data_IF_211816118522
#
_entry.id   IF_211816118522
#
_cell.length_a   1.000
_cell.length_b   1.000
_cell.length_c   1.000
_cell.angle_alpha   90.00
_cell.angle_beta   90.00
_cell.angle_gamma   90.00
#
_symmetry.space_group_name_H-M   'P 1'
#
loop_
_entity.id
_entity.type
_entity.pdbx_description
1 polymer ?
#
# COMPACT_ATOMS: atom_id res chain seq x y z
N UNK A 1 8.01 -27.10 -29.38
CA UNK A 1 8.27 -25.81 -28.69
C UNK A 1 8.63 -26.58 -27.30
N UNK A 2 9.29 -26.37 -26.22
CA UNK A 2 8.30 -27.00 -24.94
C UNK A 2 8.47 -25.43 -24.21
N UNK A 3 6.81 -24.78 -23.99
CA UNK A 3 6.77 -23.50 -23.22
C UNK A 3 7.63 -23.40 -21.66
N UNK A 4 7.65 -22.41 -21.49
CA UNK A 4 8.63 -22.02 -20.35
C UNK A 4 7.77 -22.27 -19.30
N UNK A 5 8.28 -23.25 -17.93
CA UNK A 5 7.50 -23.54 -16.80
C UNK A 5 6.66 -22.50 -15.89
N UNK A 6 7.37 -21.26 -16.32
CA UNK A 6 6.75 -19.83 -15.85
C UNK A 6 5.46 -19.88 -16.65
N UNK A 7 5.19 -19.69 -18.14
CA UNK A 7 4.33 -19.75 -19.18
C UNK A 7 3.02 -20.75 -18.39
N UNK A 8 3.21 -22.15 -18.08
CA UNK A 8 2.28 -22.82 -17.74
C UNK A 8 1.75 -22.71 -16.75
N UNK A 9 2.31 -21.75 -15.89
CA UNK A 9 1.26 -21.56 -14.40
C UNK A 9 0.66 -20.53 -14.61
N UNK A 10 0.63 -19.42 -15.77
CA UNK A 10 -0.24 -18.72 -15.91
C UNK A 10 -1.74 -18.77 -16.41
N UNK A 11 -1.90 -19.38 -17.43
CA UNK A 11 -2.84 -19.60 -18.45
C UNK A 11 -4.34 -20.42 -18.36
N UNK A 12 -4.29 -20.89 -16.58
CA UNK A 12 -6.00 -22.14 -16.67
C UNK A 12 -5.88 -21.86 -14.99
N UNK A 13 -4.97 -22.41 -14.04
CA UNK A 13 -5.40 -21.65 -12.99
C UNK A 13 -5.66 -20.32 -12.13
N UNK A 14 -5.20 -19.16 -12.81
CA UNK A 14 -5.09 -18.01 -11.99
C UNK A 14 -6.53 -17.54 -12.64
N UNK A 15 -7.05 -17.68 -13.74
CA UNK A 15 -8.09 -17.21 -14.05
C UNK A 15 -9.22 -17.76 -13.81
N UNK A 16 -9.24 -19.16 -13.56
CA UNK A 16 -10.65 -19.68 -12.75
C UNK A 16 -10.30 -19.67 -11.17
N UNK A 17 -9.15 -19.36 -10.89
CA UNK A 17 -9.20 -19.19 -9.35
C UNK A 17 -10.02 -17.37 -8.94
N UNK A 18 -9.36 -16.61 -9.73
CA UNK A 18 -9.98 -15.18 -9.86
C UNK A 18 -11.65 -15.01 -9.80
N UNK A 19 -12.57 -15.86 -11.02
CA UNK A 19 -13.10 -15.92 -11.19
C UNK A 19 -14.49 -16.69 -10.40
N UNK A 20 -13.89 -17.61 -9.57
CA UNK A 20 -14.32 -18.06 -8.26
C UNK A 20 -14.46 -17.76 -6.98
N UNK A 21 -12.89 -16.58 -7.05
CA UNK A 21 -12.80 -16.55 -5.68
C UNK A 21 -12.31 -14.90 -5.53
N UNK A 22 -12.75 -14.09 -6.09
CA UNK A 22 -12.41 -12.15 -6.39
C UNK A 22 -13.89 -11.32 -5.94
N UNK A 23 -13.19 -10.72 -4.72
CA UNK A 23 -14.43 -10.20 -4.10
C UNK A 23 -15.53 -9.38 -4.89
N UNK A 24 -14.94 -8.90 -5.76
CA UNK A 24 -16.35 -8.30 -7.12
C UNK A 24 -17.31 -9.46 -7.87
N UNK A 25 -16.79 -10.48 -7.54
CA UNK A 25 -18.03 -11.37 -8.14
C UNK A 25 -18.66 -12.43 -6.95
N UNK A 26 -17.65 -12.73 -6.09
CA UNK A 26 -18.47 -13.45 -4.90
C UNK A 26 -18.98 -12.83 -3.97
N UNK A 27 -18.85 -11.86 -3.29
CA UNK A 27 -19.11 -11.41 -2.14
C UNK A 27 -20.31 -9.76 -2.49
N UNK A 28 -21.29 -9.52 -1.71
CA UNK A 28 -22.34 -8.23 -1.56
C UNK A 28 -21.46 -7.05 -1.45
N UNK A 29 -22.49 -5.99 -1.74
CA UNK A 29 -22.03 -4.53 -1.32
C UNK A 29 -21.85 -4.78 0.13
N UNK A 30 -20.66 -3.83 0.49
CA UNK A 30 -20.35 -3.30 1.68
C UNK A 30 -21.03 -2.60 2.66
N UNK A 31 -22.40 -2.87 3.38
CA UNK A 31 -22.98 -2.16 4.06
C UNK A 31 -22.17 -1.34 5.68
N UNK A 32 -22.22 -0.43 6.11
CA UNK A 32 -21.92 -0.42 7.51
C UNK A 32 -23.40 -0.10 8.46
N UNK A 33 -22.91 -1.22 9.18
CA UNK A 33 -24.24 -1.61 10.37
C UNK A 33 -24.20 -0.53 11.14
N UNK A 34 -25.02 0.58 11.76
CA UNK A 34 -24.26 1.68 12.04
C UNK A 34 -25.22 1.23 13.79
N UNK A 35 -26.03 0.59 13.61
CA UNK A 35 -26.38 -0.20 15.44
C UNK A 35 -25.45 -1.13 15.78
N UNK A 36 -24.79 -1.45 14.91
CA UNK A 36 -23.18 -2.58 15.85
C UNK A 36 -22.36 -1.06 16.75
N UNK A 37 -21.28 -1.76 17.90
CA UNK A 37 -20.81 -1.28 18.09
C UNK A 37 -19.39 -0.94 17.81
N UNK A 38 -18.27 -0.13 18.21
CA UNK A 38 -17.17 -0.26 17.92
C UNK A 38 -16.19 -0.06 16.97
N UNK A 39 -14.98 0.41 17.03
CA UNK A 39 -13.89 1.54 16.10
C UNK A 39 -13.61 1.48 14.92
N UNK A 40 -13.97 1.94 14.26
CA UNK A 40 -13.37 2.11 12.94
C UNK A 40 -12.19 2.12 12.39
N UNK A 41 -11.34 2.01 13.45
CA UNK A 41 -9.53 2.10 13.58
C UNK A 41 -9.42 1.30 14.62
N UNK A 42 -7.81 0.56 14.25
CA UNK A 42 -7.20 -0.40 15.79
C UNK A 42 -6.83 0.59 16.23
N UNK A 43 -6.90 1.27 17.85
CA UNK A 43 -6.72 1.85 18.43
C UNK A 43 -5.22 1.85 19.04
N UNK A 44 -4.80 0.54 18.98
CA UNK A 44 -2.98 0.18 18.75
C UNK A 44 -2.09 0.25 17.86
N UNK A 45 -2.99 0.90 16.39
CA UNK A 45 -2.68 1.81 15.49
C UNK A 45 -2.38 2.45 15.14
N UNK A 46 -2.55 3.81 16.21
CA UNK A 46 -3.04 5.35 15.96
C UNK A 46 -2.02 6.19 17.25
N UNK A 47 -0.83 6.71 16.49
CA UNK A 47 0.15 7.01 17.38
C UNK A 47 -0.42 7.90 18.44
N UNK A 48 -1.16 8.83 17.63
CA UNK A 48 -1.77 10.20 18.55
C UNK A 48 -2.31 9.45 20.09
N UNK A 49 -2.73 8.33 19.94
CA UNK A 49 -3.44 7.38 21.42
C UNK A 49 -2.29 7.43 22.28
N UNK A 50 -0.95 7.12 21.67
CA UNK A 50 0.09 6.90 22.70
C UNK A 50 0.53 8.04 23.84
N UNK A 51 -0.23 8.91 23.56
CA UNK A 51 0.36 10.01 24.35
C UNK A 51 -1.04 10.47 25.07
N UNK A 52 -0.51 10.59 26.34
CA UNK A 52 -1.76 10.55 27.48
C UNK A 52 -2.46 11.65 27.39
N UNK A 53 -2.02 12.80 26.92
CA UNK A 53 -2.46 13.90 27.21
C UNK A 53 -4.04 14.13 26.15
N UNK A 54 -3.92 13.48 24.63
CA UNK A 54 -4.34 12.50 24.34
C UNK A 54 -5.34 12.08 25.01
N UNK A 55 -5.29 11.22 25.35
CA UNK A 55 -6.10 9.86 26.19
C UNK A 55 -6.88 10.38 26.87
N UNK A 56 -6.76 11.84 27.70
CA UNK A 56 -6.85 12.80 29.29
C UNK A 56 -8.41 13.70 28.12
N UNK A 57 -8.14 13.97 26.85
CA UNK A 57 -9.40 14.63 26.13
C UNK A 57 -10.88 13.96 26.16
N UNK A 58 -10.84 12.33 26.36
CA UNK A 58 -11.74 11.50 27.13
C UNK A 58 -12.37 10.79 25.56
N UNK A 59 -13.57 10.13 25.81
CA UNK A 59 -13.85 8.93 24.42
C UNK A 59 -14.19 9.62 23.44
N UNK A 60 -15.10 10.71 23.16
CA UNK A 60 -15.42 10.98 21.81
C UNK A 60 -13.77 11.65 21.02
N UNK A 61 -13.23 11.96 21.87
CA UNK A 61 -12.40 12.56 20.93
C UNK A 61 -11.22 11.40 20.41
N UNK A 62 -11.61 10.63 21.09
CA UNK A 62 -10.49 8.97 20.80
C UNK A 62 -11.57 8.63 19.33
N UNK A 63 -13.06 8.59 19.49
CA UNK A 63 -13.98 8.01 18.52
C UNK A 63 -13.15 9.14 17.28
N UNK A 64 -13.31 10.60 17.35
CA UNK A 64 -12.89 11.18 16.52
C UNK A 64 -11.86 11.02 15.55
N UNK A 65 -10.74 10.52 16.39
CA UNK A 65 -9.40 10.42 16.15
C UNK A 65 -9.22 8.95 15.26
N UNK A 66 -10.04 8.30 15.92
CA UNK A 66 -10.17 6.67 15.00
C UNK A 66 -10.95 6.32 13.97
N UNK A 67 -12.08 7.41 13.62
CA UNK A 67 -12.97 7.81 12.68
C UNK A 67 -12.05 8.32 11.28
N UNK A 68 -11.52 9.82 12.08
CA UNK A 68 -10.78 10.33 11.24
C UNK A 68 -9.51 9.56 10.47
N UNK A 69 -8.86 8.67 10.83
CA UNK A 69 -7.97 7.85 10.29
C UNK A 69 -8.54 6.31 9.59
N UNK A 70 -9.46 6.11 10.23
CA UNK A 70 -10.11 5.50 8.98
C UNK A 70 -10.46 6.09 7.43
N UNK A 71 -10.79 7.55 7.83
CA UNK A 71 -11.14 8.01 6.90
C UNK A 71 -9.63 8.17 5.34
N UNK A 72 -8.97 8.78 6.41
CA UNK A 72 -7.50 8.64 5.77
C UNK A 72 -6.99 7.09 4.96
N UNK A 73 -7.35 5.94 5.57
CA UNK A 73 -7.20 4.70 5.07
C UNK A 73 -7.84 4.45 3.90
N UNK A 74 -9.14 5.09 4.02
CA UNK A 74 -9.88 4.44 2.83
C UNK A 74 -9.29 5.61 1.51
N UNK A 75 -8.78 6.70 1.71
CA UNK A 75 -8.60 7.36 1.03
C UNK A 75 -6.84 7.36 0.36
N UNK A 76 -6.01 6.92 1.36
CA UNK A 76 -5.23 6.10 0.87
C UNK A 76 -5.51 4.97 -0.42
N UNK A 77 -5.82 4.16 -0.01
CA UNK A 77 -6.39 3.20 -0.48
C UNK A 77 -6.66 3.59 -2.50
N UNK A 78 -8.03 4.76 -2.08
CA UNK A 78 -8.53 4.84 -3.58
C UNK A 78 -7.44 5.71 -3.98
N UNK A 79 -6.30 6.57 -4.08
CA UNK A 79 -5.22 7.13 -4.43
C UNK A 79 -4.25 5.83 -4.69
N UNK A 80 -3.55 5.01 -3.94
CA UNK A 80 -2.84 4.19 -4.00
C UNK A 80 -2.96 3.31 -5.83
N UNK A 81 -4.68 2.38 -5.67
CA UNK A 81 -5.30 1.74 -6.62
C UNK A 81 -5.02 2.06 -7.71
N UNK A 82 -5.78 3.39 -7.81
CA UNK A 82 -6.02 4.04 -9.06
C UNK A 82 -4.66 4.82 -9.60
N UNK A 83 -3.93 5.52 -8.80
CA UNK A 83 -3.10 6.54 -9.15
C UNK A 83 -1.57 5.45 -9.48
N UNK A 84 -1.04 4.20 -8.75
CA UNK A 84 0.14 3.57 -8.98
C UNK A 84 -0.30 2.03 -9.62
N UNK A 85 -1.19 1.43 -9.00
CA UNK A 85 -1.21 -0.10 -9.05
C UNK A 85 -2.32 -0.26 -10.58
N UNK A 86 -3.26 0.53 -10.73
CA UNK A 86 -3.98 0.75 -12.31
C UNK A 86 -3.02 1.01 -13.02
N UNK A 87 -2.19 2.49 -12.91
CA UNK A 87 -0.91 2.99 -13.82
C UNK A 87 0.13 1.92 -13.96
N UNK A 88 0.51 0.96 -13.62
CA UNK A 88 0.89 -0.05 -13.90
C UNK A 88 1.10 -0.99 -14.69
N UNK A 89 -0.32 -1.29 -14.13
CA UNK A 89 -1.13 -2.33 -14.83
C UNK A 89 -1.18 -2.21 -16.31
N UNK A 90 -1.40 -1.03 -16.55
CA UNK A 90 -1.87 -0.59 -17.42
C UNK A 90 -0.87 -0.23 -18.76
N UNK A 91 0.33 0.24 -18.48
CA UNK A 91 1.67 -0.21 -18.79
C UNK A 91 2.02 -1.67 -19.10
N UNK A 92 1.35 -2.23 -18.12
CA UNK A 92 2.04 -3.97 -18.85
C UNK A 92 1.00 -4.42 -19.87
N UNK A 93 0.10 -4.09 -19.78
CA UNK A 93 -0.85 -4.44 -21.26
C UNK A 93 -0.60 -4.17 -22.24
N UNK A 94 -0.64 -2.19 -22.69
CA UNK A 94 -1.04 -1.02 -23.74
C UNK A 94 0.36 -0.88 -24.25
N UNK A 95 1.73 -0.69 -23.14
CA UNK A 95 2.69 -0.15 -23.67
C UNK A 95 3.72 -0.72 -24.20
N UNK A 96 4.34 0.10 -25.33
CA UNK A 96 5.32 -0.36 -25.97
C UNK A 96 6.78 -0.54 -25.02
N UNK A 97 7.02 -1.39 -24.28
CA UNK A 97 8.41 -1.64 -23.16
C UNK A 97 9.17 -2.70 -23.48
N UNK A 98 10.32 -2.14 -22.88
CA UNK A 98 11.78 -2.94 -23.18
C UNK A 98 11.55 -4.28 -22.94
N UNK A 99 10.36 -4.62 -21.85
CA UNK A 99 10.31 -5.70 -21.20
C UNK A 99 9.07 -6.47 -22.45
N UNK A 100 8.87 -7.83 -22.91
CA UNK A 100 7.85 -8.17 -23.46
C UNK A 100 7.36 -9.15 -22.45
N UNK A 101 5.55 -8.80 -22.10
CA UNK A 101 5.18 -9.15 -21.40
C UNK A 101 4.40 -10.19 -22.10
N UNK A 102 4.35 -11.93 -21.93
CA UNK A 102 3.14 -12.72 -22.44
C UNK A 102 1.71 -12.20 -22.16
N UNK A 103 1.00 -13.02 -23.00
CA UNK A 103 -0.47 -12.08 -23.09
C UNK A 103 -1.23 -12.95 -21.83
N UNK A 104 -0.29 -13.47 -21.51
CA UNK A 104 -1.39 -14.82 -19.75
C UNK A 104 -1.22 -13.33 -18.64
N UNK A 105 0.31 -12.51 -18.89
CA UNK A 105 0.79 -11.98 -17.97
C UNK A 105 -0.70 -10.27 -17.64
N UNK A 106 -0.36 -10.24 -19.18
CA UNK A 106 -1.51 -8.99 -19.55
C UNK A 106 -2.79 -9.41 -19.00
N UNK A 107 -3.47 -10.39 -19.44
CA UNK A 107 -4.94 -11.19 -18.91
C UNK A 107 -5.05 -10.72 -17.59
N UNK A 108 -4.09 -11.29 -16.82
CA UNK A 108 -3.71 -11.40 -15.24
C UNK A 108 -3.49 -9.84 -14.96
N UNK A 109 -2.79 -8.76 -15.48
CA UNK A 109 -3.20 -7.31 -15.03
C UNK A 109 -5.05 -6.69 -15.38
N UNK A 110 -5.50 -7.49 -16.47
CA UNK A 110 -6.55 -6.88 -16.69
C UNK A 110 -7.58 -6.94 -15.21
N UNK A 111 -7.52 -8.53 -15.00
CA UNK A 111 -8.17 -8.84 -13.77
C UNK A 111 -7.91 -8.24 -12.15
N UNK A 112 -6.50 -7.61 -12.29
CA UNK A 112 -5.86 -7.04 -11.12
C UNK A 112 -6.53 -5.76 -11.45
N UNK A 113 -6.83 -4.80 -12.60
CA UNK A 113 -7.35 -3.70 -12.66
C UNK A 113 -9.12 -3.47 -12.05
N UNK A 114 -9.51 -4.37 -12.38
CA UNK A 114 -10.93 -4.94 -11.99
C UNK A 114 -11.11 -4.84 -10.48
N UNK A 115 -10.35 -5.74 -9.74
CA UNK A 115 -10.17 -5.75 -8.53
C UNK A 115 -9.99 -4.62 -7.79
N UNK A 116 -9.11 -3.81 -8.36
CA UNK A 116 -8.59 -2.46 -7.63
C UNK A 116 -10.06 -1.59 -8.15
N UNK A 117 -10.57 -1.65 -9.35
CA UNK A 117 -11.59 -0.49 -8.98
C UNK A 117 -12.65 -0.75 -8.26
N UNK A 118 -12.87 -2.61 -8.25
CA UNK A 118 -13.82 -3.03 -7.38
C UNK A 118 -13.66 -1.99 -5.54
N UNK A 119 -12.04 -2.36 -5.45
CA UNK A 119 -11.51 -1.87 -4.08
C UNK A 119 -12.00 -0.26 -3.96
N UNK A 120 -11.70 0.56 -5.10
CA UNK A 120 -11.98 1.95 -4.52
C UNK A 120 -13.23 2.31 -4.65
N UNK A 121 -14.37 1.46 -5.15
CA UNK A 121 -16.46 1.82 -5.49
C UNK A 121 -16.27 1.07 -3.77
N UNK A 122 -15.83 0.06 -3.35
CA UNK A 122 -16.09 -0.20 -2.00
C UNK A 122 -15.44 1.06 -1.00
N UNK A 123 -14.37 1.45 -1.12
CA UNK A 123 -13.97 2.60 -0.08
C UNK A 123 -14.63 4.02 -0.65
N UNK A 124 -14.88 4.19 -1.53
CA UNK A 124 -15.89 5.15 -1.68
C UNK A 124 -17.40 5.19 -1.14
N UNK A 125 -18.23 4.05 -1.34
CA UNK A 125 -18.96 3.48 -0.78
C UNK A 125 -19.28 4.18 0.50
N UNK A 126 -18.08 2.94 1.33
CA UNK A 126 -18.21 3.46 2.78
C UNK A 126 -17.83 4.95 3.05
N UNK A 127 -16.57 5.46 2.31
CA UNK A 127 -17.40 6.91 2.77
C UNK A 127 -18.29 7.59 2.84
N UNK A 128 -19.33 7.28 1.47
CA UNK A 128 -20.43 7.71 1.38
C UNK A 128 -21.00 7.68 2.31
N UNK A 129 -21.16 6.34 2.96
CA UNK A 129 -22.06 5.62 4.08
C UNK A 129 -21.80 6.74 5.27
N UNK A 130 -20.48 6.66 5.64
CA UNK A 130 -19.96 7.58 7.03
C UNK A 130 -20.23 8.96 6.97
N UNK A 131 -20.00 9.65 5.51
CA UNK A 131 -20.40 11.26 5.31
C UNK A 131 -22.05 11.38 5.63
N UNK A 132 -23.19 10.41 5.47
CA UNK A 132 -24.14 10.75 5.62
C UNK A 132 -24.67 10.09 7.48
N UNK A 133 -23.80 9.60 7.80
CA UNK A 133 -23.91 9.05 9.04
C UNK A 133 -23.43 10.31 10.23
N UNK A 134 -22.11 10.68 9.95
CA UNK A 134 -21.44 11.94 10.65
C UNK A 134 -21.68 12.89 9.82
N UNK A 135 -22.81 13.87 9.56
CA UNK A 135 -22.30 15.02 8.60
C UNK A 135 -21.64 16.43 8.74
N UNK A 136 -21.67 16.24 10.44
CA UNK A 136 -21.36 17.25 10.93
C UNK A 136 -19.63 17.07 11.16
N UNK A 137 -18.86 15.48 10.47
CA UNK A 137 -17.40 15.74 10.74
C UNK A 137 -16.70 16.76 10.13
N UNK A 138 -15.91 17.07 10.78
CA UNK A 138 -15.03 18.13 10.11
C UNK A 138 -14.31 17.08 8.84
N UNK A 139 -14.23 18.05 7.30
CA UNK A 139 -13.82 17.72 6.18
C UNK A 139 -11.75 17.62 6.88
N UNK A 140 -10.62 17.01 6.39
CA UNK A 140 -9.23 17.03 6.87
C UNK A 140 -9.13 17.22 5.16
N UNK A 141 -8.25 17.84 4.79
CA UNK A 141 -6.82 17.18 4.05
C UNK A 141 -6.21 16.06 3.75
N UNK A 142 -6.23 15.15 2.82
CA UNK A 142 -5.52 13.99 3.60
C UNK A 142 -4.00 14.15 2.73
N UNK A 143 -3.30 13.77 3.21
CA UNK A 143 -1.57 14.10 2.67
C UNK A 143 -1.37 13.18 1.51
N UNK A 144 -0.29 13.40 0.55
CA UNK A 144 -0.08 12.57 -0.40
C UNK A 144 0.77 11.65 0.61
N UNK A 145 0.70 9.87 -0.09
CA UNK A 145 0.86 9.04 0.36
C UNK A 145 2.50 8.68 0.53
N UNK A 146 3.04 8.62 1.03
CA UNK A 146 4.65 8.15 0.84
C UNK A 146 4.97 7.52 -0.46
N UNK A 147 4.40 6.73 -0.69
CA UNK A 147 4.06 5.24 -1.82
C UNK A 147 4.21 6.83 -2.79
N UNK A 148 3.65 7.42 -3.06
CA UNK A 148 2.91 7.93 -4.34
C UNK A 148 4.18 9.13 -4.38
N UNK A 149 4.87 10.03 -3.39
CA UNK A 149 6.07 10.86 -3.02
C UNK A 149 7.38 9.97 -3.32
N UNK A 150 7.61 8.69 -3.06
CA UNK A 150 8.52 7.91 -3.65
C UNK A 150 8.43 7.12 -5.29
N UNK A 151 7.66 7.49 -5.35
CA UNK A 151 7.72 6.89 -6.73
C UNK A 151 7.91 8.63 -7.67
N UNK A 152 7.40 9.01 -7.66
CA UNK A 152 7.31 10.66 -8.27
C UNK A 152 8.72 10.96 -7.63
N UNK A 153 9.14 11.13 -6.73
CA UNK A 153 10.78 11.74 -6.63
C UNK A 153 12.02 10.65 -7.36
N UNK A 154 11.93 9.60 -7.41
CA UNK A 154 12.82 8.86 -7.67
C UNK A 154 12.64 8.85 -9.56
N UNK A 155 11.68 8.71 -9.92
CA UNK A 155 11.23 9.36 -11.68
C UNK A 155 11.93 10.72 -11.75
N UNK A 156 11.87 11.82 -11.11
CA UNK A 156 12.32 12.60 -11.67
C UNK A 156 13.89 12.63 -11.28
N UNK A 157 14.71 11.50 -10.60
CA UNK A 157 16.21 11.07 -10.93
C UNK A 157 16.62 10.40 -11.83
N UNK A 158 16.08 9.96 -12.31
CA UNK A 158 15.96 8.74 -13.72
C UNK A 158 15.59 9.65 -15.12
N UNK A 159 16.06 8.77 -15.81
CA UNK A 159 15.96 9.58 -17.44
C UNK A 159 14.62 8.82 -17.69
N UNK A 160 13.83 9.69 -18.51
CA UNK A 160 12.43 8.98 -19.39
C UNK A 160 12.25 7.91 -19.77
N UNK A 161 13.30 7.17 -19.86
CA UNK A 161 13.24 6.26 -20.68
C UNK A 161 12.90 4.74 -19.44
N UNK A 162 13.45 5.11 -18.22
CA UNK A 162 13.39 3.78 -17.31
C UNK A 162 12.06 3.83 -16.61
N UNK A 163 11.65 5.11 -16.35
CA UNK A 163 10.33 5.83 -16.16
C UNK A 163 9.46 4.54 -15.79
N UNK A 164 8.93 3.66 -16.75
CA UNK A 164 7.61 2.94 -16.73
C UNK A 164 8.24 1.59 -16.09
N UNK A 165 8.85 1.03 -15.99
CA UNK A 165 10.02 0.06 -15.50
C UNK A 165 9.87 -0.11 -14.21
N UNK A 166 10.19 1.07 -13.75
CA UNK A 166 10.36 2.08 -12.85
C UNK A 166 9.38 1.74 -11.86
N UNK A 167 8.04 2.05 -12.51
CA UNK A 167 6.71 2.23 -12.08
C UNK A 167 5.99 1.63 -11.65
N UNK A 168 6.39 0.32 -12.39
CA UNK A 168 5.97 -1.69 -12.87
C UNK A 168 6.57 -2.20 -11.40
N UNK A 169 7.93 -1.92 -11.40
CA UNK A 169 9.06 -2.35 -10.02
C UNK A 169 8.47 -2.11 -8.94
N UNK A 170 8.24 -0.18 -8.79
CA UNK A 170 7.63 0.33 -7.67
C UNK A 170 6.29 -0.42 -7.03
N UNK A 171 5.38 -0.89 -7.87
CA UNK A 171 4.42 -1.21 -7.68
C UNK A 171 4.08 -2.73 -7.11
N UNK A 172 4.93 -3.80 -7.82
CA UNK A 172 5.17 -4.95 -7.56
C UNK A 172 6.16 -5.19 -6.05
N UNK A 173 6.86 -4.02 -5.60
CA UNK A 173 7.63 -3.98 -4.00
C UNK A 173 6.20 -3.49 -3.33
N UNK A 174 5.22 -2.60 -3.70
CA UNK A 174 4.07 -2.36 -3.22
C UNK A 174 2.99 -3.49 -2.62
N UNK A 175 2.44 -4.29 -3.89
CA UNK A 175 1.61 -5.31 -3.85
C UNK A 175 1.73 -6.60 -2.88
N UNK A 176 4.00 -7.02 -2.92
CA UNK A 176 4.14 -7.53 -1.96
C UNK A 176 5.12 -7.17 -0.94
N UNK A 177 4.47 -6.09 -0.29
CA UNK A 177 5.13 -5.56 0.77
C UNK A 177 4.10 -5.14 1.65
N UNK A 178 2.71 -5.14 1.40
CA UNK A 178 1.36 -4.84 1.60
C UNK A 178 1.04 -6.29 2.39
N UNK A 179 1.11 -6.30 3.78
CA UNK A 179 0.71 -7.78 4.83
C UNK A 179 -0.26 -8.20 5.32
N UNK A 180 -0.43 -9.39 5.38
CA UNK A 180 -1.86 -10.07 6.46
C UNK A 180 -1.37 -9.10 7.51
N UNK A 181 -0.57 -8.64 8.25
CA UNK A 181 -0.29 -7.87 9.84
C UNK A 181 -1.52 -7.01 9.45
N UNK A 182 -2.10 -6.68 8.29
CA UNK A 182 -3.14 -5.32 8.53
C UNK A 182 -4.41 -5.97 8.57
N UNK A 183 -4.70 -7.30 8.65
CA UNK A 183 -5.75 -8.16 8.62
C UNK A 183 -5.77 -8.48 10.21
N UNK A 184 -4.57 -8.77 10.77
CA UNK A 184 -4.65 -9.05 12.35
C UNK A 184 -4.47 -7.84 13.29
N UNK A 185 -4.19 -6.51 12.54
CA UNK A 185 -5.43 -5.50 13.13
C UNK A 185 -6.38 -5.25 13.11
N UNK A 186 -7.09 -4.88 12.32
CA UNK A 186 -8.39 -5.26 12.02
C UNK A 186 -9.20 -6.02 12.68
N UNK A 187 -8.56 -7.47 12.81
CA UNK A 187 -9.42 -8.51 13.55
C UNK A 187 -9.62 -8.38 15.13
N UNK A 188 -9.26 -7.27 15.77
CA UNK A 188 -9.62 -7.06 17.02
C UNK A 188 -11.10 -6.86 17.72
N UNK A 189 -11.67 -6.94 18.94
CA UNK A 189 -12.92 -7.17 19.12
C UNK A 189 -13.52 -6.25 19.53
N UNK A 190 -12.70 -5.24 19.53
CA UNK A 190 -12.76 -3.50 19.57
C UNK A 190 -13.29 -3.05 18.03
N UNK A 191 -12.92 -3.84 17.39
CA UNK A 191 -13.05 -3.13 15.83
C UNK A 191 -15.14 -3.13 15.21
N UNK A 192 -15.13 -2.28 14.57
CA UNK A 192 -16.65 -2.17 13.81
C UNK A 192 -16.75 -3.30 13.07
N UNK A 193 -17.93 -4.63 13.41
CA UNK A 193 -17.81 -5.94 12.27
C UNK A 193 -17.86 -5.17 11.20
N UNK A 194 -18.52 -4.56 10.83
CA UNK A 194 -18.79 -4.27 9.31
C UNK A 194 -17.00 -3.65 8.38
N UNK A 195 -16.28 -3.27 9.58
CA UNK A 195 -15.36 -2.68 8.83
C UNK A 195 -14.24 -4.44 8.87
N UNK A 196 -13.97 -5.09 10.11
CA UNK A 196 -13.52 -6.27 10.20
C UNK A 196 -13.68 -7.10 8.64
N UNK A 197 -15.12 -7.34 8.20
CA UNK A 197 -15.39 -7.86 6.88
C UNK A 197 -15.04 -7.37 6.08
N UNK A 198 -15.04 -5.86 5.83
CA UNK A 198 -14.37 -5.50 4.60
C UNK A 198 -12.55 -5.07 4.53
N UNK A 199 -12.17 -5.33 5.49
CA UNK A 199 -10.83 -5.53 5.36
C UNK A 199 -10.49 -6.59 5.02
N UNK A 200 -11.16 -8.12 5.57
CA UNK A 200 -10.79 -9.20 5.37
C UNK A 200 -11.48 -9.77 3.97
N UNK A 201 -12.41 -9.15 3.01
CA UNK A 201 -12.72 -9.08 1.78
C UNK A 201 -11.36 -8.82 0.72
N UNK A 202 -11.16 -7.59 1.20
CA UNK A 202 -9.85 -6.58 0.19
C UNK A 202 -8.81 -7.35 0.30
N UNK A 203 -8.38 -8.15 1.90
CA UNK A 203 -7.23 -8.73 2.09
C UNK A 203 -7.21 -10.10 1.27
N UNK A 204 -8.23 -10.89 1.04
CA UNK A 204 -8.41 -12.18 0.38
C UNK A 204 -7.87 -11.69 -1.21
N UNK A 205 -8.56 -10.34 -1.55
CA UNK A 205 -7.56 -9.78 -2.95
C UNK A 205 -6.56 -10.04 -2.59
N UNK A 206 -5.68 -9.23 -2.03
CA UNK A 206 -4.42 -8.95 -1.92
C UNK A 206 -3.73 -10.02 -2.21
N UNK A 207 -3.90 -11.13 -1.43
CA UNK A 207 -3.72 -12.26 -1.01
C UNK A 207 -3.02 -12.61 -2.34
N UNK A 208 -3.76 -12.55 -3.77
CA UNK A 208 -4.02 -12.99 -4.86
C UNK A 208 -2.85 -12.20 -5.82
N UNK A 209 -2.72 -10.96 -5.86
CA UNK A 209 -1.93 -9.99 -6.03
C UNK A 209 -1.05 -9.89 -5.68
N UNK A 210 -0.46 -10.43 -4.39
CA UNK A 210 0.58 -10.66 -3.83
C UNK A 210 1.42 -11.73 -5.23
N UNK A 211 0.82 -12.79 -4.89
CA UNK A 211 1.73 -13.94 -5.91
C UNK A 211 1.66 -13.27 -7.36
N UNK A 212 0.92 -12.97 -8.44
CA UNK A 212 0.68 -12.02 -9.70
C UNK A 212 2.18 -11.11 -9.52
N UNK A 213 2.03 -10.11 -8.48
CA UNK A 213 3.43 -9.24 -8.50
C UNK A 213 4.36 -9.86 -8.20
N UNK A 214 4.77 -10.48 -7.26
CA UNK A 214 5.85 -11.41 -6.92
C UNK A 214 5.95 -11.79 -8.16
N UNK A 215 5.46 -12.72 -8.77
CA UNK A 215 6.11 -13.28 -10.47
C UNK A 215 6.66 -12.25 -11.35
N UNK A 216 5.74 -10.97 -11.44
CA UNK A 216 6.02 -10.50 -12.32
C UNK A 216 7.25 -9.03 -11.89
N UNK A 217 7.30 -9.29 -10.46
CA UNK A 217 8.81 -8.40 -9.86
C UNK A 217 9.92 -9.28 -10.29
N UNK A 218 10.14 -10.92 -10.39
CA UNK A 218 10.67 -11.41 -10.74
C UNK A 218 11.16 -11.25 -12.45
N UNK A 219 9.93 -11.75 -13.15
CA UNK A 219 9.94 -11.66 -14.67
C UNK A 219 10.67 -10.56 -15.77
N UNK A 220 10.21 -9.04 -14.45
CA UNK A 220 10.28 -7.78 -15.03
C UNK A 220 11.92 -7.81 -14.92
N UNK A 221 12.31 -7.52 -13.52
CA UNK A 221 14.05 -7.76 -13.38
C UNK A 221 14.82 -9.07 -13.96
N UNK A 222 14.39 -9.95 -14.47
CA UNK A 222 15.15 -11.18 -15.32
C UNK A 222 15.45 -10.27 -16.40
N UNK A 223 14.04 -9.71 -17.10
CA UNK A 223 14.41 -9.40 -18.54
C UNK A 223 14.54 -8.46 -18.93
N UNK A 224 15.07 -7.22 -18.45
CA UNK A 224 15.08 -5.83 -18.95
C UNK A 224 16.88 -6.25 -18.77
N UNK A 225 16.77 -5.19 -19.87
CA UNK A 225 18.46 -4.55 -20.04
C UNK A 225 19.32 -4.60 -19.03
N UNK A 226 20.89 -4.70 -18.91
CA UNK A 226 21.76 -4.13 -17.95
C UNK A 226 21.69 -2.80 -17.41
N UNK A 227 21.65 -1.52 -18.77
CA UNK A 227 21.08 -0.26 -18.47
C UNK A 227 20.28 0.18 -17.53
N UNK A 228 19.44 -0.79 -17.61
CA UNK A 228 18.12 -0.75 -16.60
C UNK A 228 18.05 -1.05 -15.17
N UNK A 229 18.82 -2.61 -15.36
CA UNK A 229 19.06 -2.85 -13.96
C UNK A 229 20.07 -1.96 -13.18
N UNK A 230 21.11 -1.39 -14.16
CA UNK A 230 22.06 -0.44 -13.28
C UNK A 230 20.94 0.95 -13.24
N UNK A 231 20.31 1.43 -13.85
CA UNK A 231 20.21 2.90 -13.60
C UNK A 231 18.78 2.88 -12.33
N UNK A 232 17.63 1.51 -12.70
CA UNK A 232 16.68 1.48 -11.65
C UNK A 232 17.91 0.92 -10.32
N UNK A 233 18.43 -0.23 -10.28
CA UNK A 233 19.52 -0.69 -9.02
C UNK A 233 19.80 0.49 -8.42
N UNK A 234 20.42 1.07 -8.85
CA UNK A 234 21.42 2.51 -8.27
C UNK A 234 20.46 3.21 -7.40
N UNK A 235 18.98 2.98 -7.31
CA UNK A 235 18.29 4.25 -6.49
C UNK A 235 17.78 3.19 -5.28
N UNK A 236 17.73 1.98 -5.90
CA UNK A 236 16.52 1.07 -5.21
C UNK A 236 16.46 1.24 -3.58
N UNK A 237 17.46 1.42 -2.73
CA UNK A 237 17.83 1.50 -1.43
C UNK A 237 17.08 2.76 -1.09
N UNK A 238 17.32 3.79 -1.84
CA UNK A 238 16.64 5.30 -1.84
C UNK A 238 14.81 5.17 -1.74
N UNK A 239 14.46 4.38 -2.03
CA UNK A 239 13.09 4.06 -3.05
C UNK A 239 12.37 3.46 -2.13
N UNK A 240 12.61 2.19 -1.05
CA UNK A 240 12.39 1.68 -0.06
C UNK A 240 12.43 2.49 1.04
N UNK A 241 13.57 3.22 1.80
CA UNK A 241 13.42 4.19 2.22
C UNK A 241 12.45 5.55 2.40
N UNK A 242 11.81 6.05 1.05
CA UNK A 242 11.14 7.14 0.73
C UNK A 242 9.64 6.45 0.87
N UNK A 243 9.74 4.80 0.23
CA UNK A 243 8.85 4.39 0.56
C UNK A 243 7.65 3.76 1.55
N UNK A 244 8.71 3.53 2.65
CA UNK A 244 8.68 3.24 4.27
C UNK A 244 8.49 4.00 5.35
N UNK A 245 8.94 5.41 4.35
CA UNK A 245 8.88 6.46 5.55
C UNK A 245 7.48 6.94 5.85
N UNK A 246 6.95 7.90 6.88
CA UNK A 246 5.92 8.30 7.60
C UNK A 246 5.45 9.91 7.48
N UNK A 247 5.68 10.42 6.43
CA UNK A 247 5.86 11.92 6.55
C UNK A 247 4.41 12.17 6.23
N UNK A 248 3.79 11.46 5.31
CA UNK A 248 2.13 11.42 4.99
C UNK A 248 1.51 11.27 6.38
N UNK A 249 1.86 10.25 7.11
CA UNK A 249 0.93 9.68 8.41
C UNK A 249 1.53 11.03 9.61
N UNK A 250 3.00 11.62 9.31
CA UNK A 250 2.95 12.55 10.39
C UNK A 250 2.56 13.97 10.31
N UNK A 251 2.32 14.10 8.88
CA UNK A 251 1.41 15.37 8.55
C UNK A 251 -0.03 15.18 8.63
N UNK A 252 -0.95 14.00 8.75
CA UNK A 252 -2.05 13.54 8.91
C UNK A 252 -2.11 14.57 10.13
N UNK A 253 -1.13 13.61 10.96
CA UNK A 253 -1.54 13.61 12.76
C UNK A 253 -1.27 14.88 13.44
N UNK A 254 -0.20 15.61 12.69
CA UNK A 254 -0.40 17.10 13.10
C UNK A 254 -1.49 18.14 12.79
N UNK A 255 -2.06 18.00 11.75
CA UNK A 255 -3.21 18.59 10.85
C UNK A 255 -4.20 18.47 11.59
N UNK A 256 -4.82 16.91 12.09
CA UNK A 256 -5.53 16.25 12.78
C UNK A 256 -5.37 16.62 14.57
N UNK A 257 -4.35 16.79 14.65
CA UNK A 257 -4.19 17.58 16.25
C UNK A 257 -4.57 18.92 16.15
N UNK A 258 -3.69 19.63 15.76
CA UNK A 258 -4.13 21.12 15.96
C UNK A 258 -5.53 21.60 15.07
N UNK A 259 -6.39 20.41 14.70
CA UNK A 259 -7.76 20.77 14.60
C UNK A 259 -8.19 20.64 15.86
N UNK A 260 -8.29 19.40 16.80
CA UNK A 260 -8.72 19.39 18.06
C UNK A 260 -8.06 20.28 19.05
N UNK A 261 -6.97 20.72 19.37
CA UNK A 261 -6.17 21.79 20.11
C UNK A 261 -6.36 23.01 19.81
N UNK A 262 -7.07 22.72 18.32
CA UNK A 262 -6.61 24.55 18.68
C UNK A 262 -5.04 25.49 18.85
N UNK A 263 -3.95 24.23 18.73
CA UNK A 263 -2.94 25.18 19.21
C UNK A 263 -1.54 23.78 17.86
N UNK A 264 -1.10 25.10 17.26
CA UNK A 264 -0.45 24.10 16.30
C UNK A 264 0.76 23.68 16.78
N UNK A 265 1.46 24.52 17.42
CA UNK A 265 2.71 24.58 17.98
C UNK A 265 3.11 23.42 18.88
N UNK A 266 2.29 22.83 19.69
CA UNK A 266 1.73 22.38 20.60
C UNK A 266 1.47 20.54 20.14
N UNK A 267 0.57 20.90 18.65
CA UNK A 267 0.14 19.82 18.09
C UNK A 267 1.35 19.15 17.20
N UNK A 268 2.16 19.86 16.50
CA UNK A 268 3.55 19.95 15.97
C UNK A 268 4.83 19.43 17.29
N UNK A 269 4.93 19.60 18.47
CA UNK A 269 5.59 19.11 19.66
C UNK A 269 5.00 17.90 19.85
N UNK A 270 3.42 17.44 19.82
CA UNK A 270 3.32 15.97 20.47
C UNK A 270 3.56 15.42 19.22
N UNK A 271 3.77 15.32 17.93
CA UNK A 271 3.44 14.54 17.14
C UNK A 271 5.13 14.14 16.87
N UNK A 272 5.91 15.35 17.00
CA UNK A 272 7.03 15.30 16.92
C UNK A 272 8.07 14.42 18.13
N UNK A 273 7.39 14.44 18.84
CA UNK A 273 7.69 13.82 20.99
C UNK A 273 7.50 12.35 20.34
N UNK A 274 6.24 11.89 19.69
CA UNK A 274 5.72 10.65 19.62
C UNK A 274 6.58 9.82 18.90
N UNK A 275 6.93 10.27 17.49
CA UNK A 275 7.82 9.82 16.56
C UNK A 275 9.54 10.48 16.82
N UNK A 276 10.05 10.55 18.18
CA UNK A 276 10.97 11.01 18.00
C UNK A 276 11.86 9.39 18.61
N UNK A 277 13.08 9.73 17.59
CA UNK A 277 13.97 8.50 17.06
C UNK A 277 13.36 7.82 16.11
N UNK A 278 12.18 7.26 15.48
CA UNK A 278 11.34 7.01 14.76
C UNK A 278 12.39 6.66 13.86
N UNK A 279 13.50 5.78 13.17
CA UNK A 279 14.04 5.70 11.88
C UNK A 279 13.65 4.36 10.89
N UNK A 280 13.65 4.48 10.04
CA UNK A 280 13.46 3.29 9.01
C UNK A 280 14.62 2.69 9.02
N UNK A 281 14.51 1.32 9.69
CA UNK A 281 15.54 0.49 10.10
C UNK A 281 15.42 -1.11 9.24
N UNK A 282 16.33 -2.01 8.98
CA UNK A 282 16.03 -3.14 8.62
C UNK A 282 15.62 -4.23 9.43
N UNK A 283 15.58 -3.81 10.78
CA UNK A 283 15.23 -4.26 11.84
C UNK A 283 13.27 -4.49 11.98
N UNK A 284 12.69 -2.98 11.45
CA UNK A 284 11.32 -3.06 11.44
C UNK A 284 10.21 -4.08 10.54
N UNK A 285 9.16 -4.91 11.05
CA UNK A 285 8.63 -6.15 10.42
C UNK A 285 8.67 -5.81 8.69
N UNK A 286 7.53 -4.68 8.17
CA UNK A 286 8.09 -4.05 6.80
C UNK A 286 8.73 -4.10 5.67
N UNK A 287 10.11 -3.63 6.77
CA UNK A 287 11.76 -3.89 5.78
C UNK A 287 11.94 -5.35 5.56
N UNK A 288 11.55 -6.06 6.60
CA UNK A 288 11.83 -7.74 6.37
C UNK A 288 11.12 -8.15 5.82
N UNK A 289 10.26 -7.42 5.51
CA UNK A 289 8.97 -8.62 4.22
C UNK A 289 9.37 -8.32 2.96
N UNK A 290 9.79 -6.77 2.66
CA UNK A 290 10.80 -6.29 1.53
C UNK A 290 11.90 -7.04 1.39
N UNK A 291 13.01 -7.50 2.25
CA UNK A 291 13.74 -8.46 1.88
C UNK A 291 13.80 -9.65 1.62
N UNK A 292 12.85 -9.93 2.65
CA UNK A 292 12.32 -11.52 2.12
C UNK A 292 11.80 -11.45 0.58
N UNK A 293 10.81 -10.63 0.47
CA UNK A 293 10.44 -10.97 -1.50
C UNK A 293 11.74 -10.49 -2.34
N UNK A 294 12.53 -9.72 -1.69
CA UNK A 294 13.71 -9.39 -2.35
C UNK A 294 15.02 -10.69 -2.68
N UNK A 295 14.96 -11.61 -2.00
CA UNK A 295 15.26 -13.23 -1.49
C UNK A 295 14.98 -14.08 -2.26
N UNK A 296 13.48 -14.13 -2.52
CA UNK A 296 12.62 -15.26 -2.90
C UNK A 296 12.70 -14.84 -4.34
N UNK A 297 12.69 -13.65 -4.66
CA UNK A 297 12.75 -13.27 -6.34
C UNK A 297 14.19 -13.01 -6.65
N UNK A 298 15.22 -13.56 -6.02
CA UNK A 298 16.52 -13.63 -6.53
C UNK A 298 17.33 -11.95 -6.66
N UNK A 299 16.57 -11.08 -6.63
CA UNK A 299 16.88 -9.26 -6.63
C UNK A 299 17.78 -9.02 -5.81
N UNK A 300 17.67 -9.72 -4.30
CA UNK A 300 19.11 -9.54 -3.82
C UNK A 300 20.64 -10.33 -4.26
N UNK A 301 20.48 -10.92 -5.28
CA UNK A 301 21.76 -11.36 -5.81
C UNK A 301 22.26 -10.49 -6.91
N UNK A 302 21.62 -9.53 -7.53
CA UNK A 302 21.67 -8.17 -8.40
C UNK A 302 23.27 -7.42 -7.91
N UNK A 303 23.74 -7.01 -8.57
CA UNK A 303 25.01 -6.81 -8.10
C UNK A 303 24.45 -5.01 -7.97
N UNK A 304 23.80 -4.33 -8.50
CA UNK A 304 23.39 -2.71 -8.45
C UNK A 304 22.39 -2.70 -6.95
N UNK A 305 21.17 -3.75 -7.12
CA UNK A 305 20.68 -3.68 -5.73
C UNK A 305 21.73 -3.79 -4.23
N UNK A 306 22.32 -4.80 -4.16
CA UNK A 306 23.47 -5.01 -3.50
C UNK A 306 24.33 -3.71 -3.24
N UNK A 307 24.89 -3.08 -3.98
CA UNK A 307 25.44 -1.99 -4.20
C UNK A 307 24.50 -0.51 -3.35
N UNK A 308 23.24 -0.44 -3.81
CA UNK A 308 22.27 0.23 -3.18
C UNK A 308 22.36 0.11 -1.72
N UNK A 309 21.89 -0.84 -1.52
CA UNK A 309 21.89 -1.08 -0.02
C UNK A 309 23.17 -1.14 0.69
N UNK A 310 24.13 -1.35 0.34
CA UNK A 310 25.72 -0.86 1.17
C UNK A 310 25.79 0.26 1.76
N UNK A 311 25.71 1.14 0.34
CA UNK A 311 25.29 2.76 0.69
C UNK A 311 24.46 3.16 1.70
N UNK A 312 23.30 2.61 2.16
CA UNK A 312 22.81 3.00 3.46
C UNK A 312 23.24 2.06 4.44
N UNK A 313 24.59 0.98 4.37
CA UNK A 313 24.61 0.07 5.48
C UNK A 313 24.16 -0.79 5.79
N UNK A 314 22.67 -1.23 4.94
CA UNK A 314 21.95 -1.70 5.80
C UNK A 314 21.81 -3.34 4.48
N UNK A 315 22.41 -4.60 5.06
CA UNK A 315 22.75 -6.24 4.61
C UNK A 315 21.31 -6.48 3.97
N UNK A 316 21.12 -6.66 3.01
CA UNK A 316 20.20 -7.46 2.47
C UNK A 316 20.38 -9.03 2.36
#
# INVERSE_FOLDING_TARGET
MRQNPIERHFVNTYQETWETRSSIRTRPRKYIDFKENGYFFPEKKQPLLLNQEIVNLGEKIKEEILLQTFYKYLNDIINLEIKLINSACTRVIYSDLVVKYPEAIKLNACTIIIDEYYHVYVAKDMLLQLDQHYPDLKKVDYPVSDAYHAVTLIKGQLDKKYHEIFEIIAVCIFETTLVRELVEFFNSDDIHPSIRYYINDHMNDESKHYGFFFDLLSYTWQKMPDDYKKSIGEHFSDFIKLYLNINSEKKFNKDLLNDILKDEKKSISIVEDIYKGFDITPDIPIVKNVFNVLKKSSLDKDKYIKESFKKIEWNL
#
